data_IF_085015507646
#
_entry.id   IF_085015507646
#
_cell.length_a   1.000
_cell.length_b   1.000
_cell.length_c   1.000
_cell.angle_alpha   90.00
_cell.angle_beta   90.00
_cell.angle_gamma   90.00
#
_symmetry.space_group_name_H-M   'P 1'
#
loop_
_entity.id
_entity.type
_entity.pdbx_description
1 polymer ?
#
# COMPACT_ATOMS: atom_id res chain seq x y z
N UNK A 1 6.66 25.25 -22.43
CA UNK A 1 7.76 26.05 -21.77
C UNK A 1 8.46 24.41 -20.91
N UNK A 2 9.43 24.53 -21.24
CA UNK A 2 10.16 23.03 -20.82
C UNK A 2 11.52 23.59 -20.59
N UNK A 3 11.65 23.32 -19.06
CA UNK A 3 12.46 23.92 -17.99
C UNK A 3 13.27 22.63 -17.73
N UNK A 4 14.69 22.97 -18.43
CA UNK A 4 16.03 21.91 -18.40
C UNK A 4 16.76 22.61 -17.30
N UNK A 5 17.39 21.02 -16.56
CA UNK A 5 18.02 21.54 -15.50
C UNK A 5 19.98 21.38 -15.72
N UNK A 6 20.89 21.85 -15.65
CA UNK A 6 22.41 21.14 -15.25
C UNK A 6 22.75 20.11 -14.36
N UNK A 7 22.85 19.53 -14.91
CA UNK A 7 23.97 18.66 -14.18
C UNK A 7 25.21 18.63 -14.18
N UNK A 8 25.87 19.06 -12.88
CA UNK A 8 27.38 19.44 -12.81
C UNK A 8 27.72 20.20 -11.22
N UNK A 9 27.54 19.58 -10.22
CA UNK A 9 28.66 19.76 -9.40
C UNK A 9 28.60 18.54 -8.18
N UNK A 10 29.44 17.11 -8.31
CA UNK A 10 29.41 16.45 -7.52
C UNK A 10 31.62 16.27 -7.52
N UNK A 11 32.10 17.00 -7.77
CA UNK A 11 33.82 17.00 -7.31
C UNK A 11 33.89 16.29 -6.31
N UNK A 12 33.87 14.99 -5.70
CA UNK A 12 34.18 14.28 -4.93
C UNK A 12 35.84 14.40 -4.58
N UNK A 13 36.09 15.65 -3.40
CA UNK A 13 37.20 15.79 -2.89
C UNK A 13 38.12 14.40 -2.43
N UNK A 14 38.67 13.90 -3.39
CA UNK A 14 39.93 12.74 -2.68
C UNK A 14 41.43 13.52 -1.95
N UNK A 15 41.38 14.20 -1.16
CA UNK A 15 42.87 13.94 -0.30
C UNK A 15 43.22 13.25 0.63
N UNK A 16 44.10 13.00 -0.41
CA UNK A 16 45.73 11.67 0.42
C UNK A 16 45.52 12.18 1.80
N UNK A 17 45.80 11.23 2.40
CA UNK A 17 46.44 11.74 3.79
C UNK A 17 47.48 10.00 4.08
N UNK A 18 49.32 10.11 3.73
CA UNK A 18 49.86 9.28 4.26
C UNK A 18 51.28 10.30 3.77
N UNK A 19 51.51 10.65 4.96
CA UNK A 19 52.89 10.79 5.22
C UNK A 19 53.29 10.66 6.91
N UNK A 20 54.09 9.31 7.60
CA UNK A 20 54.75 9.37 8.41
C UNK A 20 55.88 10.21 8.66
N UNK A 21 56.12 10.42 10.17
CA UNK A 21 57.26 10.90 11.14
C UNK A 21 57.98 12.63 10.54
N UNK A 22 57.45 12.87 12.04
CA UNK A 22 58.07 13.80 12.44
C UNK A 22 57.96 14.09 13.96
N UNK A 23 59.02 12.99 14.87
CA UNK A 23 59.10 13.97 16.28
C UNK A 23 59.43 15.52 16.57
N UNK A 24 58.34 15.57 17.78
CA UNK A 24 58.95 16.52 18.66
C UNK A 24 59.17 15.90 20.03
N UNK A 25 59.72 15.65 20.62
CA UNK A 25 60.24 15.76 22.27
C UNK A 25 59.92 16.70 22.98
N UNK A 26 58.90 17.54 24.05
CA UNK A 26 58.71 18.37 24.71
C UNK A 26 58.87 17.65 26.04
N UNK A 27 60.12 17.89 26.89
CA UNK A 27 60.65 18.05 27.97
C UNK A 27 60.09 19.07 28.48
N UNK A 28 59.06 19.10 29.82
CA UNK A 28 59.72 20.45 31.08
C UNK A 28 58.51 20.21 32.19
N UNK A 29 58.59 20.13 33.54
CA UNK A 29 57.99 19.66 34.57
C UNK A 29 57.74 20.69 35.64
N UNK A 30 56.34 19.31 36.26
CA UNK A 30 55.21 19.81 37.11
C UNK A 30 55.10 20.93 37.69
N UNK A 31 53.87 21.71 37.85
CA UNK A 31 53.38 22.23 38.67
C UNK A 31 51.88 22.03 38.67
N UNK A 32 51.21 21.63 39.71
CA UNK A 32 49.81 21.47 40.05
C UNK A 32 48.94 22.68 39.73
N UNK A 33 48.00 21.90 39.31
CA UNK A 33 46.31 23.07 39.15
C UNK A 33 45.83 22.27 40.59
N UNK A 34 45.51 23.43 41.52
CA UNK A 34 44.85 22.33 42.49
C UNK A 34 43.24 21.95 41.92
N UNK A 35 42.82 21.32 42.44
CA UNK A 35 41.39 20.77 42.29
C UNK A 35 40.49 21.69 43.39
N UNK A 36 39.76 22.35 42.51
CA UNK A 36 38.12 22.69 42.91
C UNK A 36 37.51 22.02 41.79
N UNK A 37 36.62 21.04 41.60
CA UNK A 37 35.83 20.83 40.81
C UNK A 37 34.63 21.37 42.03
N UNK A 38 33.67 22.27 41.38
CA UNK A 38 32.88 23.19 42.07
C UNK A 38 31.83 22.79 40.31
N UNK A 39 31.40 21.63 40.12
CA UNK A 39 30.59 21.41 39.34
C UNK A 39 29.24 21.82 39.61
N UNK A 40 29.25 23.34 39.33
CA UNK A 40 27.38 23.76 39.70
C UNK A 40 26.71 23.24 38.41
N UNK A 41 26.38 21.81 38.38
CA UNK A 41 25.76 21.41 38.02
C UNK A 41 24.32 21.56 38.18
N UNK A 42 23.74 22.64 37.65
CA UNK A 42 22.53 23.01 37.82
C UNK A 42 21.73 22.25 37.02
N UNK A 43 20.56 21.38 37.72
CA UNK A 43 19.40 20.22 37.07
C UNK A 43 18.70 21.57 36.16
N UNK A 44 19.31 22.10 35.05
CA UNK A 44 18.87 22.77 34.06
C UNK A 44 17.09 21.94 33.93
N UNK A 45 16.18 22.09 34.56
CA UNK A 45 15.18 21.67 34.65
C UNK A 45 13.87 22.11 33.16
N UNK A 46 13.50 21.07 32.26
CA UNK A 46 12.64 21.46 31.10
C UNK A 46 12.11 23.16 32.03
N UNK A 47 11.63 23.92 31.34
CA UNK A 47 10.75 24.83 31.74
C UNK A 47 9.20 24.87 31.30
N UNK A 48 8.54 25.07 32.33
CA UNK A 48 6.81 24.96 31.77
C UNK A 48 6.49 25.75 30.19
N UNK A 49 6.77 26.59 30.52
CA UNK A 49 6.91 27.20 29.38
C UNK A 49 7.39 26.55 27.99
N UNK A 50 8.60 26.38 28.34
CA UNK A 50 9.31 25.20 26.92
C UNK A 50 8.14 24.34 26.60
N UNK A 51 7.38 23.37 27.69
CA UNK A 51 6.52 22.40 27.27
C UNK A 51 5.49 22.92 27.11
N UNK A 52 5.07 23.83 26.88
CA UNK A 52 3.69 24.81 26.88
C UNK A 52 3.70 24.69 25.20
N UNK A 53 5.10 25.52 24.33
CA UNK A 53 4.95 25.71 22.99
C UNK A 53 5.20 24.06 22.57
N UNK A 54 5.75 22.85 22.76
CA UNK A 54 6.33 21.79 22.44
C UNK A 54 4.50 21.19 22.24
N UNK A 55 4.09 21.19 22.97
CA UNK A 55 2.95 20.92 23.08
C UNK A 55 1.87 21.37 22.20
N UNK A 56 1.90 22.79 21.77
CA UNK A 56 1.09 23.48 20.83
C UNK A 56 1.50 23.01 19.51
N UNK A 57 2.82 22.85 19.15
CA UNK A 57 3.43 22.71 17.61
C UNK A 57 3.16 21.42 17.74
N UNK A 58 3.27 20.40 18.46
CA UNK A 58 2.62 19.06 18.18
C UNK A 58 1.49 18.83 18.39
N UNK A 59 0.84 19.56 19.05
CA UNK A 59 -0.92 19.61 19.00
C UNK A 59 -1.44 19.52 17.44
N UNK A 60 -1.17 20.34 16.37
CA UNK A 60 -0.87 21.38 15.48
C UNK A 60 -0.41 20.15 14.23
N UNK A 61 0.32 19.40 14.17
CA UNK A 61 0.98 18.58 13.43
C UNK A 61 0.15 17.38 13.56
N UNK A 62 -0.24 17.12 14.77
CA UNK A 62 -0.92 15.29 14.98
C UNK A 62 -2.51 15.53 14.84
N UNK A 63 -2.77 16.69 14.65
CA UNK A 63 -4.19 16.97 13.85
C UNK A 63 -4.66 16.41 12.62
N UNK A 64 -2.74 16.82 11.39
CA UNK A 64 -3.39 16.06 10.09
C UNK A 64 -2.73 14.43 10.41
N UNK A 65 -1.66 14.45 11.13
CA UNK A 65 -0.74 12.82 10.75
C UNK A 65 -1.38 12.38 11.24
N UNK A 66 -2.22 11.79 12.35
CA UNK A 66 -3.62 10.90 12.81
C UNK A 66 -4.04 10.91 11.92
N UNK A 67 -5.31 11.45 11.13
CA UNK A 67 -5.86 10.61 10.35
C UNK A 67 -4.99 10.73 8.95
N UNK A 68 -4.72 11.07 8.18
CA UNK A 68 -3.67 10.67 7.45
C UNK A 68 -2.93 9.21 7.87
N UNK A 69 -2.42 8.97 8.72
CA UNK A 69 -1.80 7.25 9.30
C UNK A 69 -2.64 6.51 9.40
N UNK A 70 -4.09 6.73 9.84
CA UNK A 70 -5.40 6.13 9.85
C UNK A 70 -5.36 5.37 7.99
N UNK A 71 -5.69 6.21 7.34
CA UNK A 71 -5.44 6.10 6.43
C UNK A 71 -4.45 4.70 5.57
N UNK A 72 -3.51 5.57 5.36
CA UNK A 72 -2.02 4.41 5.43
C UNK A 72 -2.64 3.11 5.86
N UNK A 73 -2.85 2.87 7.44
CA UNK A 73 -2.81 1.67 7.71
C UNK A 73 -3.97 1.09 7.20
N UNK A 74 -5.33 1.66 6.94
CA UNK A 74 -5.99 0.78 6.11
C UNK A 74 -5.84 0.45 4.97
N UNK A 75 -5.16 1.26 4.08
CA UNK A 75 -4.79 0.87 3.05
C UNK A 75 -4.10 -0.67 3.03
N UNK A 76 -2.71 -0.13 3.81
CA UNK A 76 -2.25 -2.10 4.07
C UNK A 76 -3.11 -3.02 4.57
N UNK A 77 -4.35 -2.84 5.34
CA UNK A 77 -5.20 -3.80 5.45
C UNK A 77 -6.22 -4.40 4.03
N UNK A 78 -6.56 -3.49 3.31
CA UNK A 78 -6.78 -3.71 1.87
C UNK A 78 -5.90 -4.67 1.18
N UNK A 79 -4.95 -4.46 1.48
CA UNK A 79 -3.46 -5.31 0.93
C UNK A 79 -3.61 -6.62 1.11
N UNK A 80 -4.28 -6.78 2.65
CA UNK A 80 -4.15 -8.23 3.10
C UNK A 80 -5.51 -8.87 2.38
N UNK A 81 -6.41 -8.12 2.61
CA UNK A 81 -7.81 -8.66 1.88
C UNK A 81 -7.64 -8.95 0.20
N UNK A 82 -6.81 -8.52 -0.48
CA UNK A 82 -6.07 -8.77 -2.02
C UNK A 82 -5.17 -9.90 -1.73
N UNK A 83 -4.53 -10.26 -1.02
CA UNK A 83 -3.49 -11.24 -0.81
C UNK A 83 -4.48 -12.87 -0.18
N UNK A 84 -5.52 -12.56 0.54
CA UNK A 84 -6.54 -13.70 0.73
C UNK A 84 -7.23 -13.94 -0.32
N UNK A 85 -7.63 -13.17 -1.35
CA UNK A 85 -7.95 -13.20 -2.69
C UNK A 85 -7.66 -13.68 -3.57
N UNK A 86 -6.26 -13.97 -3.45
CA UNK A 86 -5.61 -14.77 -4.67
C UNK A 86 -5.93 -16.26 -4.62
N UNK A 87 -6.55 -16.81 -3.62
CA UNK A 87 -7.18 -18.31 -3.41
C UNK A 87 -8.28 -17.92 -4.11
N UNK A 88 -9.20 -17.41 -4.35
CA UNK A 88 -10.31 -17.39 -4.54
C UNK A 88 -9.82 -17.10 -6.63
N UNK A 89 -9.11 -16.32 -6.94
CA UNK A 89 -8.68 -15.83 -8.32
C UNK A 89 -8.52 -17.42 -9.01
N UNK A 90 -7.74 -18.07 -7.84
CA UNK A 90 -7.27 -19.30 -8.39
C UNK A 90 -8.49 -20.09 -8.60
N UNK A 91 -9.23 -20.13 -7.98
CA UNK A 91 -10.36 -21.56 -7.80
C UNK A 91 -11.31 -20.80 -9.31
N UNK A 92 -11.55 -19.24 -9.05
CA UNK A 92 -12.90 -18.89 -10.52
C UNK A 92 -11.63 -19.34 -12.10
N UNK A 93 -10.39 -19.24 -12.07
CA UNK A 93 -9.69 -19.93 -13.21
C UNK A 93 -9.63 -21.04 -13.26
N UNK A 94 -9.65 -22.05 -12.56
CA UNK A 94 -9.61 -23.02 -12.62
C UNK A 94 -11.33 -23.68 -13.34
N UNK A 95 -12.06 -23.15 -12.07
CA UNK A 95 -13.58 -23.16 -12.61
C UNK A 95 -13.68 -22.69 -14.31
N UNK A 96 -13.48 -21.52 -14.94
CA UNK A 96 -13.51 -21.17 -15.88
C UNK A 96 -12.99 -21.38 -16.94
N UNK A 97 -11.86 -22.47 -16.93
CA UNK A 97 -11.12 -23.39 -17.61
C UNK A 97 -12.22 -24.61 -17.86
N UNK A 98 -12.60 -25.22 -16.91
CA UNK A 98 -13.13 -26.52 -16.92
C UNK A 98 -14.95 -25.93 -17.66
N UNK A 99 -15.28 -25.07 -17.57
CA UNK A 99 -16.80 -24.64 -17.69
C UNK A 99 -17.72 -24.92 -16.30
N UNK A 100 -17.01 -24.97 -14.87
CA UNK A 100 -17.82 -25.37 -14.01
C UNK A 100 -18.51 -24.03 -13.43
N UNK A 101 -19.19 -24.12 -12.26
CA UNK A 101 -20.07 -22.95 -11.21
C UNK A 101 -18.40 -22.52 -11.14
N UNK A 102 -18.35 -21.04 -10.99
CA UNK A 102 -16.93 -20.25 -10.52
C UNK A 102 -16.62 -20.02 -9.46
N UNK A 103 -17.77 -20.36 -8.43
CA UNK A 103 -16.95 -20.54 -6.87
C UNK A 103 -17.43 -22.27 -6.34
N UNK A 104 -17.32 -22.93 -7.59
CA UNK A 104 -17.12 -24.48 -7.12
C UNK A 104 -15.70 -24.76 -6.18
N UNK A 105 -16.02 -25.64 -5.28
CA UNK A 105 -15.07 -26.21 -4.98
C UNK A 105 -14.28 -24.80 -3.82
N UNK A 106 -14.29 -23.95 -3.82
CA UNK A 106 -14.20 -22.74 -3.50
C UNK A 106 -14.24 -22.37 -1.44
N UNK A 107 -13.69 -23.14 -0.65
CA UNK A 107 -13.80 -22.46 0.77
C UNK A 107 -13.33 -21.54 1.06
N UNK A 108 -13.86 -20.42 1.58
CA UNK A 108 -13.85 -19.10 1.91
C UNK A 108 -12.57 -18.78 3.23
N UNK A 109 -11.30 -18.53 3.21
CA UNK A 109 -10.98 -18.46 4.45
C UNK A 109 -11.39 -17.83 5.60
N UNK A 110 -10.82 -17.88 6.54
CA UNK A 110 -11.28 -17.93 8.00
C UNK A 110 -11.07 -16.61 8.46
N UNK A 111 -12.36 -15.57 8.61
CA UNK A 111 -12.15 -13.96 8.76
C UNK A 111 -10.86 -14.11 9.46
N UNK A 112 -10.32 -12.74 9.18
CA UNK A 112 -8.85 -12.34 9.76
C UNK A 112 -10.14 -11.03 10.56
N UNK A 113 -8.71 -10.11 11.72
CA UNK A 113 -9.16 -9.19 11.24
C UNK A 113 -9.51 -7.96 10.99
N UNK A 114 -8.97 -8.10 10.15
CA UNK A 114 -9.50 -7.03 8.65
C UNK A 114 -10.10 -7.54 7.89
N UNK A 115 -10.34 -8.24 7.40
CA UNK A 115 -11.17 -8.99 6.31
C UNK A 115 -12.63 -9.85 6.90
N UNK A 116 -13.73 -9.81 6.62
CA UNK A 116 -15.06 -9.97 7.09
C UNK A 116 -14.88 -11.18 6.62
N UNK A 117 -15.52 -11.05 5.33
CA UNK A 117 -15.40 -12.61 4.08
C UNK A 117 -14.54 -12.32 3.08
N UNK A 118 -14.62 -13.20 1.81
CA UNK A 118 -14.06 -13.21 0.74
C UNK A 118 -15.02 -13.82 -0.32
N UNK A 119 -16.16 -14.06 -0.61
CA UNK A 119 -16.68 -14.25 -1.47
C UNK A 119 -16.77 -14.06 -2.73
N UNK A 120 -17.37 -15.78 -3.97
CA UNK A 120 -16.93 -15.67 -5.28
C UNK A 120 -18.79 -15.96 -5.66
N UNK A 121 -18.66 -15.17 -6.82
CA UNK A 121 -20.18 -14.83 -6.86
C UNK A 121 -20.31 -16.28 -8.36
N UNK A 122 -21.04 -17.09 -8.44
CA UNK A 122 -20.82 -18.46 -8.92
C UNK A 122 -21.78 -18.28 -10.56
N UNK A 123 -22.17 -17.23 -10.79
CA UNK A 123 -22.36 -17.11 -12.07
C UNK A 123 -21.80 -15.93 -12.88
N UNK A 124 -20.95 -15.15 -12.58
CA UNK A 124 -19.96 -14.22 -12.71
C UNK A 124 -18.88 -14.12 -12.43
N UNK A 125 -18.35 -15.10 -11.69
CA UNK A 125 -17.00 -15.34 -11.49
C UNK A 125 -16.30 -14.34 -10.13
N UNK A 126 -17.26 -13.23 -10.07
CA UNK A 126 -16.83 -11.75 -9.48
C UNK A 126 -16.69 -12.54 -7.90
N UNK A 127 -15.24 -11.78 -7.31
CA UNK A 127 -14.71 -11.78 -6.30
C UNK A 127 -15.11 -10.46 -5.03
N UNK A 128 -15.93 -10.22 -4.16
CA UNK A 128 -16.48 -9.46 -3.33
C UNK A 128 -15.54 -9.50 -1.62
N UNK A 129 -14.95 -8.59 -1.62
CA UNK A 129 -13.80 -8.48 -0.12
C UNK A 129 -14.43 -8.15 0.61
N UNK A 130 -14.82 -8.31 1.43
CA UNK A 130 -15.78 -7.29 2.65
C UNK A 130 -14.61 -7.45 3.72
N UNK A 131 -14.33 -5.92 4.11
CA UNK A 131 -13.39 -5.63 5.47
C UNK A 131 -13.96 -5.28 6.71
N UNK A 132 -13.33 -5.42 7.74
CA UNK A 132 -13.99 -5.11 8.75
C UNK A 132 -13.75 -3.49 8.88
N UNK A 133 -14.39 -3.09 10.04
CA UNK A 133 -15.05 -1.56 10.53
C UNK A 133 -13.50 -0.75 10.96
N UNK A 134 -12.58 -1.67 10.92
CA UNK A 134 -11.06 -1.31 11.25
C UNK A 134 -10.52 -0.45 9.56
N UNK A 135 -10.96 -0.52 8.75
CA UNK A 135 -10.93 -0.37 7.31
C UNK A 135 -11.59 0.95 6.87
N UNK A 136 -13.18 0.48 7.14
CA UNK A 136 -13.92 1.46 6.15
C UNK A 136 -15.26 1.40 7.15
N UNK A 137 -16.48 2.10 7.34
CA UNK A 137 -17.76 1.86 8.36
C UNK A 137 -18.36 0.37 7.13
N UNK A 138 -19.28 0.20 8.30
CA UNK A 138 -19.63 -0.54 7.37
C UNK A 138 -20.73 -0.34 6.74
N UNK A 139 -20.82 -0.87 5.40
CA UNK A 139 -21.66 -1.00 4.21
C UNK A 139 -20.74 0.01 3.32
N UNK A 140 -19.64 0.76 3.84
CA UNK A 140 -18.68 1.40 2.68
C UNK A 140 -17.14 0.26 2.69
N UNK A 141 -16.80 -0.70 3.17
CA UNK A 141 -16.18 -1.49 3.18
C UNK A 141 -16.04 -2.88 2.51
N UNK A 142 -16.26 -3.07 0.94
CA UNK A 142 -16.24 -3.67 0.29
C UNK A 142 -15.93 -3.34 -0.94
N UNK A 143 -14.52 -4.26 -1.77
CA UNK A 143 -14.15 -4.53 -2.85
C UNK A 143 -14.59 -5.23 -3.57
N UNK A 144 -14.61 -4.77 -4.76
CA UNK A 144 -14.84 -6.02 -5.95
C UNK A 144 -13.80 -6.14 -6.56
N UNK A 145 -13.93 -7.40 -7.37
CA UNK A 145 -12.71 -7.91 -8.50
C UNK A 145 -13.30 -8.43 -10.04
N UNK A 146 -13.16 -8.29 -10.55
CA UNK A 146 -13.66 -8.73 -11.47
C UNK A 146 -13.48 -9.51 -13.06
N UNK A 147 -13.53 -11.00 -12.79
CA UNK A 147 -12.46 -11.16 -14.07
C UNK A 147 -13.22 -11.26 -15.52
N UNK A 148 -12.35 -11.18 -16.21
CA UNK A 148 -12.70 -10.82 -17.89
C UNK A 148 -11.78 -12.28 -18.39
N UNK A 149 -12.35 -12.29 -19.26
CA UNK A 149 -11.37 -12.96 -20.75
C UNK A 149 -11.46 -12.40 -21.92
N UNK A 150 -10.71 -13.06 -23.09
CA UNK A 150 -10.70 -11.75 -24.55
C UNK A 150 -11.89 -12.81 -25.29
N UNK A 151 -12.56 -12.03 -26.25
CA UNK A 151 -13.55 -12.47 -26.96
C UNK A 151 -13.11 -13.76 -27.29
N UNK A 152 -11.99 -13.78 -28.07
CA UNK A 152 -11.08 -14.90 -29.14
C UNK A 152 -9.47 -14.92 -28.60
N UNK A 153 -9.35 -16.02 -28.70
CA UNK A 153 -8.29 -16.52 -27.71
C UNK A 153 -6.73 -15.91 -28.45
N UNK A 154 -6.87 -16.04 -29.77
CA UNK A 154 -5.43 -16.20 -30.63
C UNK A 154 -5.57 -15.03 -31.22
N UNK A 155 -6.56 -14.32 -31.86
CA UNK A 155 -6.52 -12.45 -32.12
C UNK A 155 -7.77 -12.13 -31.16
N UNK A 156 -7.15 -11.49 -29.73
CA UNK A 156 -8.47 -10.42 -28.70
C UNK A 156 -8.55 -9.11 -29.29
N UNK A 157 -9.76 -9.21 -29.65
CA UNK A 157 -10.63 -7.69 -29.77
C UNK A 157 -11.08 -7.21 -29.27
N UNK A 158 -11.47 -7.59 -27.71
CA UNK A 158 -12.38 -7.02 -26.81
C UNK A 158 -12.37 -8.05 -25.44
N UNK A 159 -12.82 -7.36 -24.23
CA UNK A 159 -12.69 -8.20 -22.94
C UNK A 159 -13.93 -8.74 -22.79
N UNK A 160 -14.24 -9.48 -22.73
CA UNK A 160 -15.84 -10.33 -22.30
C UNK A 160 -15.70 -10.92 -20.37
N UNK A 161 -17.43 -10.95 -19.75
CA UNK A 161 -17.38 -11.46 -18.77
C UNK A 161 -17.37 -12.78 -19.27
N UNK A 162 -17.42 -13.34 -17.78
CA UNK A 162 -17.50 -14.74 -18.41
C UNK A 162 -18.59 -15.15 -18.36
N UNK A 163 -18.84 -16.82 -18.64
CA UNK A 163 -19.98 -17.13 -18.84
C UNK A 163 -20.10 -18.56 -18.37
N UNK A 164 -20.95 -18.06 -17.17
CA UNK A 164 -21.50 -20.19 -16.50
C UNK A 164 -21.46 -20.82 -17.11
N UNK A 165 -21.17 -22.42 -17.49
CA UNK A 165 -21.26 -23.65 -17.76
C UNK A 165 -20.90 -23.59 -19.24
N UNK A 166 -19.61 -22.60 -19.53
CA UNK A 166 -18.74 -23.08 -20.59
C UNK A 166 -17.32 -22.91 -20.29
N UNK A 167 -16.43 -23.43 -20.89
CA UNK A 167 -14.94 -23.07 -20.38
C UNK A 167 -14.63 -21.76 -21.51
N UNK A 168 -14.25 -21.07 -20.70
CA UNK A 168 -13.74 -19.78 -21.30
C UNK A 168 -12.25 -19.81 -21.95
N UNK A 169 -12.42 -19.20 -23.16
CA UNK A 169 -11.80 -19.16 -23.99
C UNK A 169 -10.28 -18.12 -23.57
N UNK A 170 -9.05 -18.88 -23.44
CA UNK A 170 -7.74 -17.71 -22.47
C UNK A 170 -7.26 -17.65 -21.16
N UNK A 171 -6.70 -16.59 -21.00
CA UNK A 171 -6.26 -16.66 -19.50
C UNK A 171 -7.56 -15.50 -19.32
N UNK A 172 -7.47 -15.90 -18.12
CA UNK A 172 -8.79 -15.02 -16.67
C UNK A 172 -7.70 -13.71 -16.56
N UNK A 173 -8.17 -12.42 -17.00
CA UNK A 173 -7.65 -11.23 -16.46
C UNK A 173 -8.63 -10.49 -15.43
N UNK A 174 -8.01 -9.97 -14.09
CA UNK A 174 -8.76 -9.19 -13.16
C UNK A 174 -8.64 -8.20 -13.26
N UNK A 175 -9.66 -7.51 -12.93
CA UNK A 175 -9.99 -6.12 -12.77
C UNK A 175 -10.45 -6.00 -11.40
N UNK A 176 -9.77 -4.63 -10.89
CA UNK A 176 -10.30 -4.12 -9.23
C UNK A 176 -11.33 -3.19 -9.42
N UNK A 177 -12.43 -2.85 -8.70
CA UNK A 177 -13.15 -1.97 -8.39
C UNK A 177 -13.11 -1.53 -7.18
N UNK A 178 -13.21 -0.38 -6.73
CA UNK A 178 -13.60 0.52 -5.48
C UNK A 178 -14.64 1.29 -5.86
N UNK A 179 -15.54 2.15 -4.81
CA UNK A 179 -16.00 2.77 -4.57
C UNK A 179 -15.69 4.14 -5.72
N UNK A 180 -16.66 4.18 -6.58
CA UNK A 180 -16.35 5.55 -7.39
C UNK A 180 -15.68 5.13 -8.73
N UNK A 181 -15.53 4.05 -8.50
CA UNK A 181 -14.75 3.35 -10.35
C UNK A 181 -15.97 2.70 -10.80
N UNK A 182 -16.25 3.65 -12.14
CA UNK A 182 -17.17 3.50 -12.46
C UNK A 182 -16.91 2.78 -14.34
N UNK A 183 -15.67 2.86 -14.42
CA UNK A 183 -15.07 2.22 -15.67
C UNK A 183 -13.67 1.65 -15.47
N UNK A 184 -14.05 0.37 -16.50
CA UNK A 184 -12.61 -0.33 -16.98
C UNK A 184 -11.49 0.36 -17.11
N UNK A 185 -10.05 0.45 -16.64
CA UNK A 185 -9.17 0.69 -16.48
C UNK A 185 -7.78 -0.44 -17.38
N UNK A 186 -8.33 -1.42 -17.45
CA UNK A 186 -7.65 -2.58 -18.37
C UNK A 186 -7.32 -1.81 -20.00
N UNK A 187 -6.30 -2.36 -20.45
CA UNK A 187 -5.39 -1.89 -21.42
C UNK A 187 -6.24 -3.01 -22.37
N UNK A 188 -5.41 -2.67 -23.87
CA UNK A 188 -6.05 -3.35 -25.03
C UNK A 188 -6.16 -4.43 -24.56
N UNK A 189 -7.32 -5.65 -25.04
CA UNK A 189 -8.16 -5.17 -26.62
C UNK A 189 -9.15 -4.72 -26.40
N UNK A 190 -9.90 -4.21 -25.48
CA UNK A 190 -10.80 -3.50 -24.66
C UNK A 190 -11.38 -2.92 -23.04
N UNK A 191 -12.34 -1.76 -22.74
CA UNK A 191 -12.66 -2.21 -21.15
C UNK A 191 -13.35 -3.53 -21.33
N UNK A 192 -12.74 -4.36 -19.89
CA UNK A 192 -13.23 -5.02 -19.10
C UNK A 192 -14.84 -4.88 -18.63
N UNK A 193 -15.72 -6.13 -18.39
CA UNK A 193 -17.22 -5.58 -17.70
C UNK A 193 -17.32 -5.14 -16.84
N UNK A 194 -17.60 -4.28 -16.31
CA UNK A 194 -18.30 -4.02 -14.64
C UNK A 194 -19.21 -4.75 -14.03
N UNK A 195 -18.78 -4.21 -12.63
CA UNK A 195 -18.64 -5.41 -11.07
C UNK A 195 -20.49 -5.16 -11.23
N UNK A 196 -21.01 -6.72 -10.80
CA UNK A 196 -22.40 -6.95 -10.80
C UNK A 196 -23.06 -6.60 -9.59
N UNK A 197 -22.22 -6.63 -8.46
CA UNK A 197 -22.31 -5.94 -7.09
C UNK A 197 -21.33 -4.44 -6.96
N UNK A 198 -22.15 -3.37 -6.54
CA UNK A 198 -21.61 -2.45 -6.09
C UNK A 198 -20.75 -1.92 -5.60
N UNK A 199 -19.43 -1.63 -5.59
CA UNK A 199 -18.02 -1.77 -4.71
C UNK A 199 -18.63 -0.28 -4.33
N UNK A 200 -17.86 -0.22 -2.68
CA UNK A 200 -18.23 0.85 -1.73
C UNK A 200 -17.38 0.84 -0.82
N UNK A 201 -16.07 0.17 -0.96
CA UNK A 201 -14.69 0.60 -0.62
C UNK A 201 -14.60 2.20 -1.07
N UNK A 202 -14.38 3.15 -0.23
CA UNK A 202 -13.40 4.57 -0.24
C UNK A 202 -11.98 4.50 -1.37
N UNK A 203 -12.17 5.25 -2.68
CA UNK A 203 -11.18 5.44 -3.52
C UNK A 203 -9.86 5.45 -2.91
N UNK A 204 -10.16 6.45 -1.71
CA UNK A 204 -8.74 7.13 -0.82
C UNK A 204 -8.14 5.77 -0.14
N UNK A 205 -8.92 4.51 0.26
CA UNK A 205 -8.63 3.31 0.98
C UNK A 205 -8.26 2.29 0.03
N UNK A 206 -8.52 2.49 -1.37
CA UNK A 206 -8.00 1.33 -2.73
C UNK A 206 -6.72 1.37 -2.64
N UNK A 207 -6.02 0.46 -3.29
CA UNK A 207 -4.71 0.67 -4.28
C UNK A 207 -5.04 1.50 -5.63
N UNK A 208 -4.12 1.69 -6.10
CA UNK A 208 -4.42 2.75 -7.15
C UNK A 208 -4.86 1.50 -8.15
N UNK A 209 -4.77 0.42 -8.16
CA UNK A 209 -5.35 -0.14 -9.54
C UNK A 209 -6.48 -0.60 -9.31
N UNK A 210 -7.37 -0.28 -8.24
CA UNK A 210 -8.94 -0.26 -8.05
C UNK A 210 -9.64 1.00 -8.01
N UNK A 211 -8.91 2.09 -8.11
CA UNK A 211 -9.60 3.38 -8.25
C UNK A 211 -9.69 3.98 -9.27
N UNK A 212 -8.20 3.99 -10.57
CA UNK A 212 -8.39 4.09 -11.97
C UNK A 212 -8.75 3.55 -12.87
#
# INVERSE_FOLDING_TARGET
MTVTFPTSAFRCVLLRRDDPAAGARISEPGAQWPARIARFGRKLGFTLIELMIVLAIVGVIAAYAIPAYQDYLARSRVGEGLSLAASARLAVAENAASGSAFGGGYAPPPATRNVESVHVDDDTGQISVAFTTRVAPAGTNTLVLVPSVPDNADTPTARIALVKGSAQPGTVTWECFAGGKGASSLPAPGAGPLPADAPTLPSNLAPPECRS
#
